data_IF_178888495590
#
_entry.id   IF_178888495590
#
_cell.length_a   1.000
_cell.length_b   1.000
_cell.length_c   1.000
_cell.angle_alpha   90.00
_cell.angle_beta   90.00
_cell.angle_gamma   90.00
#
_symmetry.space_group_name_H-M   'P 1'
#
loop_
_entity.id
_entity.type
_entity.pdbx_description
1 polymer ?
#
# COMPACT_ATOMS: atom_id res chain seq x y z
N UNK A 1 -20.45 5.10 -4.74
CA UNK A 1 -19.80 3.74 -4.31
C UNK A 1 -18.53 3.79 -3.91
N UNK A 2 -18.57 2.14 -3.36
CA UNK A 2 -17.57 2.13 -2.91
C UNK A 2 -15.93 1.69 -3.27
N UNK A 3 -15.03 1.68 -2.61
CA UNK A 3 -13.74 1.64 -3.30
C UNK A 3 -13.50 0.01 -2.77
N UNK A 4 -12.71 -0.82 -3.72
CA UNK A 4 -12.21 -2.10 -3.32
C UNK A 4 -10.95 -1.87 -2.80
N UNK A 5 -10.50 -2.56 -1.84
CA UNK A 5 -9.41 -2.73 -1.30
C UNK A 5 -8.44 -4.04 -0.90
N UNK A 6 -7.63 -4.76 -1.31
CA UNK A 6 -7.40 -5.82 -0.75
C UNK A 6 -5.65 -5.67 -0.16
N UNK A 7 -5.61 -6.27 0.91
CA UNK A 7 -4.39 -5.74 1.73
C UNK A 7 -3.94 -7.58 2.33
N UNK A 8 -2.73 -7.22 1.54
CA UNK A 8 -1.90 -8.56 2.42
C UNK A 8 -0.90 -8.16 3.57
N UNK A 9 -1.08 -8.65 4.88
CA UNK A 9 -0.56 -8.19 6.20
C UNK A 9 -1.04 -9.25 7.14
N UNK A 10 0.29 -8.98 7.83
CA UNK A 10 0.14 -9.56 9.60
C UNK A 10 -0.90 -9.35 10.21
N UNK A 11 -1.30 -9.85 11.15
CA UNK A 11 -2.46 -9.15 11.65
C UNK A 11 -1.90 -8.33 12.86
N UNK A 12 -1.07 -8.14 13.01
CA UNK A 12 -0.23 -6.71 14.01
C UNK A 12 -0.61 -5.38 13.03
N UNK A 13 0.38 -5.37 12.07
CA UNK A 13 -0.11 -4.56 10.80
C UNK A 13 -1.70 -4.48 10.42
N UNK A 14 -2.26 -5.57 10.63
CA UNK A 14 -3.97 -5.17 10.56
C UNK A 14 -5.05 -4.13 11.34
N UNK A 15 -4.06 -4.41 12.31
CA UNK A 15 -4.24 -2.87 13.80
C UNK A 15 -4.71 -1.80 12.78
N UNK A 16 -3.17 -1.34 12.47
CA UNK A 16 -2.72 0.19 12.19
C UNK A 16 -3.40 0.76 10.69
N UNK A 17 -3.53 -0.13 9.80
CA UNK A 17 -4.86 -0.37 8.49
C UNK A 17 -6.15 -0.13 8.82
N UNK A 18 -6.48 -0.94 9.80
CA UNK A 18 -7.99 -0.59 10.12
C UNK A 18 -8.45 0.71 10.67
N UNK A 19 -7.22 0.71 11.36
CA UNK A 19 -7.54 2.31 11.90
C UNK A 19 -7.51 3.31 10.90
N UNK A 20 -6.67 3.19 10.52
CA UNK A 20 -6.94 4.26 8.99
C UNK A 20 -7.90 4.60 8.23
N UNK A 21 -8.37 3.52 8.25
CA UNK A 21 -9.65 3.45 7.03
C UNK A 21 -10.98 3.48 7.52
N UNK A 22 -11.12 3.29 9.21
CA UNK A 22 -12.20 3.34 9.70
C UNK A 22 -13.00 3.81 9.46
N UNK A 23 -13.17 5.29 9.21
CA UNK A 23 -14.29 6.31 9.02
C UNK A 23 -14.53 6.17 7.48
N UNK A 24 -13.74 5.73 6.59
CA UNK A 24 -13.57 5.34 4.97
C UNK A 24 -15.00 4.12 4.58
N UNK A 25 -15.53 4.45 3.77
CA UNK A 25 -16.57 3.08 3.02
C UNK A 25 -15.29 2.53 2.42
N UNK A 26 -14.65 1.63 2.84
CA UNK A 26 -13.79 0.64 2.09
C UNK A 26 -14.64 -0.49 2.03
N UNK A 27 -14.28 -1.22 1.05
CA UNK A 27 -14.67 -2.95 0.62
C UNK A 27 -13.09 -3.24 0.69
N UNK A 28 -12.75 -4.12 2.16
CA UNK A 28 -11.32 -4.68 2.05
C UNK A 28 -11.62 -6.06 2.23
N UNK A 29 -10.90 -6.93 1.56
CA UNK A 29 -10.27 -8.04 1.43
C UNK A 29 -8.84 -8.70 2.26
N UNK A 30 -8.98 -9.12 3.83
CA UNK A 30 -8.12 -8.95 4.09
C UNK A 30 -7.42 -10.22 3.78
N UNK A 31 -5.83 -10.07 3.30
CA UNK A 31 -5.28 -11.81 3.32
C UNK A 31 -3.93 -11.44 4.27
N UNK A 32 -3.63 -12.78 4.35
CA UNK A 32 -2.18 -13.26 5.17
C UNK A 32 -0.80 -13.65 4.37
N UNK A 33 -1.47 -14.39 3.19
CA UNK A 33 -0.63 -14.62 2.75
C UNK A 33 -0.28 -14.43 1.00
N UNK A 34 0.03 -14.58 0.32
CA UNK A 34 0.17 -14.50 -1.18
C UNK A 34 -0.92 -15.45 -2.35
N UNK A 35 -1.19 -16.29 -1.22
CA UNK A 35 -2.05 -17.29 -2.27
C UNK A 35 -3.14 -16.87 -2.05
N UNK A 36 -3.90 -16.24 -0.96
CA UNK A 36 -4.97 -16.04 -0.35
C UNK A 36 -5.36 -14.49 -1.27
N UNK A 37 -4.12 -14.33 -1.25
CA UNK A 37 -4.26 -12.23 -2.17
C UNK A 37 -4.56 -12.71 -3.65
N UNK A 38 -4.29 -14.24 -4.16
CA UNK A 38 -4.33 -14.52 -6.03
C UNK A 38 -5.92 -14.81 -5.79
N UNK A 39 -6.38 -15.78 -4.69
CA UNK A 39 -7.89 -16.12 -4.72
C UNK A 39 -8.63 -14.76 -4.64
N UNK A 40 -8.22 -13.48 -3.58
CA UNK A 40 -9.31 -12.27 -3.66
C UNK A 40 -9.26 -11.44 -5.07
N UNK A 41 -7.74 -11.31 -5.76
CA UNK A 41 -7.98 -10.50 -6.62
C UNK A 41 -8.52 -11.33 -8.11
N UNK A 42 -8.83 -12.75 -7.74
CA UNK A 42 -10.12 -13.49 -9.13
C UNK A 42 -11.65 -12.63 -8.61
N UNK A 43 -11.59 -12.07 -7.83
CA UNK A 43 -12.67 -11.74 -7.62
C UNK A 43 -13.53 -9.89 -8.31
N UNK A 44 -11.86 -9.17 -8.56
CA UNK A 44 -12.11 -8.50 -9.58
C UNK A 44 -12.02 -7.20 -8.97
N UNK A 45 -12.10 -6.53 -9.45
CA UNK A 45 -12.17 -4.59 -8.98
C UNK A 45 -11.93 -4.47 -8.39
N UNK A 46 -10.45 -4.73 -7.78
CA UNK A 46 -10.09 -4.27 -6.39
C UNK A 46 -9.03 -2.96 -7.46
N UNK A 47 -9.25 -1.59 -6.56
CA UNK A 47 -8.49 -0.29 -7.60
C UNK A 47 -7.25 0.14 -6.48
N UNK A 48 -7.20 -1.46 -5.33
CA UNK A 48 -5.86 -0.89 -4.47
C UNK A 48 -5.63 -1.97 -3.96
N UNK A 49 -4.18 -2.01 -3.79
CA UNK A 49 -3.48 -3.19 -3.11
C UNK A 49 -2.47 -2.50 -2.20
N UNK A 50 -2.75 -3.28 -0.74
CA UNK A 50 -1.20 -3.04 0.64
C UNK A 50 -0.71 -3.96 0.10
N UNK A 51 0.22 -4.11 0.49
CA UNK A 51 0.91 -5.50 0.38
C UNK A 51 2.46 -5.13 1.16
N UNK A 52 2.06 -6.18 2.09
CA UNK A 52 4.01 -6.17 2.91
C UNK A 52 5.28 -6.62 1.77
N UNK A 53 6.08 -6.03 2.27
CA UNK A 53 7.36 -6.51 1.06
C UNK A 53 7.58 -7.72 1.22
N UNK A 54 8.00 -8.70 2.50
CA UNK A 54 7.86 -10.05 2.56
C UNK A 54 6.42 -10.81 2.87
N UNK A 55 6.09 -11.76 2.41
CA UNK A 55 5.03 -12.22 2.81
C UNK A 55 5.08 -13.74 3.48
N UNK A 56 4.46 -14.64 3.59
CA UNK A 56 4.84 -16.30 4.18
C UNK A 56 5.08 -16.92 2.86
N UNK A 57 4.56 -16.97 2.07
CA UNK A 57 4.78 -17.67 0.73
C UNK A 57 5.53 -16.77 0.02
N UNK A 58 6.09 -15.44 -0.25
CA UNK A 58 6.53 -15.17 -1.23
C UNK A 58 6.78 -13.41 -0.86
N UNK A 59 6.76 -12.40 -2.14
CA UNK A 59 7.44 -11.24 -1.55
C UNK A 59 6.22 -10.23 -2.34
N UNK A 60 6.59 -9.08 -2.04
CA UNK A 60 5.72 -8.28 -3.00
C UNK A 60 5.66 -8.06 -4.76
N UNK A 61 7.31 -8.38 -5.21
CA UNK A 61 7.73 -9.10 -6.39
C UNK A 61 6.43 -9.56 -6.92
N UNK A 62 6.36 -10.94 -6.35
CA UNK A 62 5.37 -11.87 -6.82
C UNK A 62 3.98 -11.50 -6.88
N UNK A 63 3.49 -10.47 -5.98
CA UNK A 63 1.81 -9.99 -6.22
C UNK A 63 2.11 -8.78 -7.15
N UNK A 64 3.20 -8.17 -7.49
CA UNK A 64 3.33 -7.14 -8.72
C UNK A 64 3.23 -8.27 -9.55
N UNK A 65 4.32 -9.29 -9.92
CA UNK A 65 3.67 -10.15 -11.32
C UNK A 65 2.35 -10.72 -11.84
N UNK A 66 1.67 -10.78 -10.19
CA UNK A 66 0.12 -11.27 -10.33
C UNK A 66 -0.43 -9.98 -11.41
N UNK A 67 0.00 -8.67 -11.10
CA UNK A 67 -1.11 -7.62 -11.25
C UNK A 67 -0.43 -6.91 -12.30
N UNK A 68 0.46 -7.19 -13.41
CA UNK A 68 1.76 -6.66 -14.00
C UNK A 68 0.72 -6.17 -15.22
N UNK A 69 -0.51 -6.54 -15.92
CA UNK A 69 -0.99 -6.04 -16.68
C UNK A 69 -2.34 -5.21 -16.52
N UNK A 70 -2.24 -5.15 -15.06
CA UNK A 70 -3.69 -4.22 -14.65
C UNK A 70 -3.07 -3.11 -13.90
N UNK A 71 -1.68 -2.64 -13.86
CA UNK A 71 -0.85 -2.18 -12.67
C UNK A 71 -1.68 -0.29 -13.27
N UNK A 72 -2.13 -0.32 -14.85
CA UNK A 72 -2.87 1.42 -14.82
C UNK A 72 -4.17 1.15 -13.59
N UNK A 73 -4.65 0.25 -13.94
CA UNK A 73 -5.96 0.40 -13.09
C UNK A 73 -6.11 -0.21 -12.03
N UNK A 74 -4.96 -0.86 -11.07
CA UNK A 74 -4.82 -1.59 -9.82
C UNK A 74 -3.76 -0.60 -8.90
N UNK A 75 -3.77 0.20 -8.36
CA UNK A 75 -2.35 1.17 -7.23
C UNK A 75 -1.73 -0.21 -6.42
N UNK A 76 -0.64 -0.69 -6.31
CA UNK A 76 -0.04 -1.25 -5.60
C UNK A 76 0.88 -0.37 -4.22
N UNK A 77 0.16 -0.23 -2.89
CA UNK A 77 1.06 0.01 -1.84
C UNK A 77 2.19 -0.77 -1.39
N UNK A 78 3.16 -0.64 -1.07
CA UNK A 78 4.15 -1.54 -0.70
C UNK A 78 4.47 -1.27 0.94
N UNK A 79 4.54 -1.90 1.58
CA UNK A 79 4.54 -1.74 3.37
C UNK A 79 5.91 -2.14 3.21
N UNK A 80 6.98 -1.72 3.63
CA UNK A 80 8.36 -2.35 4.16
C UNK A 80 8.65 -1.90 5.45
N UNK A 81 9.45 -2.92 6.02
CA UNK A 81 10.06 -3.02 7.13
C UNK A 81 10.90 -2.03 7.40
N UNK A 82 12.05 -1.60 6.38
CA UNK A 82 12.72 -0.64 6.68
C UNK A 82 12.60 0.22 5.13
N UNK A 83 13.36 0.89 5.39
CA UNK A 83 13.22 2.10 4.20
C UNK A 83 15.12 1.86 3.55
N UNK A 84 14.91 1.86 2.56
CA UNK A 84 16.15 2.06 1.73
C UNK A 84 15.68 2.81 0.43
N UNK A 85 16.57 3.74 0.12
CA UNK A 85 16.51 3.94 -1.47
C UNK A 85 16.47 3.17 -2.22
N UNK A 86 17.29 1.75 -2.34
CA UNK A 86 17.21 0.78 -3.42
C UNK A 86 16.09 -0.05 -3.46
N UNK A 87 15.48 0.30 -2.26
CA UNK A 87 14.44 -0.70 -1.90
C UNK A 87 13.15 0.06 -2.73
N UNK A 88 12.95 1.44 -2.09
CA UNK A 88 11.92 2.53 -2.90
C UNK A 88 12.16 2.12 -4.13
N UNK A 89 13.22 2.18 -4.92
CA UNK A 89 13.65 2.30 -6.54
C UNK A 89 13.16 1.56 -7.01
N UNK A 90 13.41 -0.11 -6.53
CA UNK A 90 13.00 -1.47 -7.17
C UNK A 90 11.73 -1.28 -7.27
N UNK A 91 11.07 -0.97 -6.03
CA UNK A 91 9.60 -1.04 -5.60
C UNK A 91 9.25 0.09 -7.58
N UNK A 92 9.05 1.32 -7.56
CA UNK A 92 8.61 2.10 -8.23
C UNK A 92 8.85 1.59 -9.50
N UNK A 93 10.11 1.08 -9.79
CA UNK A 93 10.19 0.46 -10.98
C UNK A 93 9.32 -0.34 -11.91
N UNK A 94 9.10 -1.22 -10.34
CA UNK A 94 8.52 -2.70 -10.90
C UNK A 94 6.68 -1.67 -10.79
N UNK A 95 6.61 -1.03 -10.76
CA UNK A 95 5.55 0.19 -10.92
C UNK A 95 3.98 0.21 -9.98
N UNK A 96 5.10 0.12 -8.64
CA UNK A 96 4.10 0.09 -7.30
C UNK A 96 3.91 2.03 -7.37
N UNK A 97 2.59 2.39 -6.47
CA UNK A 97 2.36 3.77 -6.23
C UNK A 97 3.11 4.30 -5.49
N UNK A 98 3.23 3.61 -4.44
CA UNK A 98 4.23 4.32 -3.09
C UNK A 98 4.92 2.87 -2.71
N UNK A 99 5.71 3.41 -1.38
CA UNK A 99 5.93 2.25 -0.22
C UNK A 99 5.91 3.43 0.94
N UNK A 100 5.47 2.81 1.49
CA UNK A 100 5.61 2.92 2.93
C UNK A 100 6.75 2.34 3.79
N UNK A 101 7.54 2.88 5.17
CA UNK A 101 8.16 2.24 6.01
C UNK A 101 7.51 1.90 6.98
N UNK A 102 7.87 1.06 7.96
CA UNK A 102 7.28 0.94 9.34
C UNK A 102 8.26 1.77 10.21
N UNK A 103 8.04 2.16 11.04
CA UNK A 103 6.76 2.34 12.05
C UNK A 103 5.20 2.40 11.03
N UNK A 104 4.42 1.84 10.81
CA UNK A 104 3.39 2.41 10.33
C UNK A 104 2.55 3.54 10.92
N UNK A 105 2.06 5.07 10.32
CA UNK A 105 1.22 5.60 11.32
C UNK A 105 0.09 5.54 10.67
N UNK A 106 -1.12 5.85 11.67
CA UNK A 106 -2.41 5.67 11.05
C UNK A 106 -2.24 7.15 10.01
N UNK A 107 -1.75 8.07 10.07
CA UNK A 107 -2.00 9.13 9.36
C UNK A 107 -0.92 9.03 7.92
N UNK A 108 0.07 8.53 7.97
CA UNK A 108 0.82 7.76 7.17
C UNK A 108 0.21 7.12 6.19
N UNK A 109 -0.66 6.11 6.64
CA UNK A 109 -1.58 5.20 6.02
C UNK A 109 -2.38 5.49 5.60
N UNK A 110 -3.21 7.06 6.26
CA UNK A 110 -4.37 7.79 5.53
C UNK A 110 -4.10 8.46 4.06
N UNK A 111 -3.11 8.76 4.78
CA UNK A 111 -2.62 10.07 3.73
C UNK A 111 -2.42 9.18 2.46
N UNK A 112 -1.35 8.09 1.97
CA UNK A 112 -1.03 7.45 1.07
C UNK A 112 -2.57 6.89 -0.21
N UNK A 113 -3.28 6.55 1.10
CA UNK A 113 -4.53 5.91 0.57
C UNK A 113 -5.37 6.83 -0.13
N UNK A 114 -5.29 7.84 0.36
CA UNK A 114 -6.31 8.89 0.10
C UNK A 114 -5.83 9.52 -1.39
N UNK A 115 -4.27 9.31 -1.28
CA UNK A 115 -3.75 9.91 -2.56
C UNK A 115 -3.66 8.78 -3.52
N UNK A 116 -3.65 7.32 -3.68
CA UNK A 116 -3.69 6.85 -4.49
C UNK A 116 -5.68 6.49 -4.87
N UNK A 117 -5.66 6.73 -3.87
CA UNK A 117 -7.93 6.68 -4.46
C UNK A 117 -8.05 8.01 -5.12
N UNK A 118 -6.93 8.89 -5.35
CA UNK A 118 -7.82 10.29 -5.69
C UNK A 118 -6.99 10.07 -6.62
N UNK A 119 -6.06 9.58 -7.10
CA UNK A 119 -5.21 8.99 -8.40
C UNK A 119 -4.10 10.55 -8.60
N UNK A 120 -3.51 10.64 -7.61
CA UNK A 120 -2.69 11.75 -7.39
C UNK A 120 -1.16 10.97 -7.95
N UNK A 121 -0.75 11.39 -7.80
CA UNK A 121 1.01 10.80 -7.95
C UNK A 121 1.42 10.80 -6.42
N UNK A 122 2.02 9.70 -6.28
CA UNK A 122 2.96 9.66 -5.02
C UNK A 122 3.97 10.82 -5.09
N UNK A 123 3.76 11.16 -3.39
CA UNK A 123 4.80 12.37 -3.22
C UNK A 123 5.94 12.08 -3.10
N UNK A 124 6.88 12.38 -3.66
CA UNK A 124 8.32 11.56 -3.85
C UNK A 124 8.92 12.00 -1.97
N UNK A 125 9.43 10.80 -1.98
CA UNK A 125 10.63 10.95 -0.92
C UNK A 125 10.11 11.86 0.76
N UNK A 126 9.02 12.55 1.12
CA UNK A 126 8.21 12.79 2.05
C UNK A 126 8.29 11.81 3.36
N UNK A 127 7.28 10.96 2.31
CA UNK A 127 6.94 9.90 3.36
C UNK A 127 7.79 9.00 3.42
N UNK A 128 9.01 8.69 2.43
CA UNK A 128 9.96 7.54 2.70
C UNK A 128 11.16 7.58 3.38
N UNK A 129 11.94 8.70 3.77
CA UNK A 129 12.93 9.01 4.51
C UNK A 129 12.32 8.75 5.81
N UNK A 130 11.93 7.68 6.06
CA UNK A 130 11.58 7.66 7.71
C UNK A 130 11.07 8.40 8.58
N UNK A 131 10.19 8.97 7.89
CA UNK A 131 9.45 9.88 8.44
C UNK A 131 9.03 11.25 8.53
N UNK A 132 7.97 11.67 9.31
CA UNK A 132 7.28 12.60 9.18
C UNK A 132 7.90 14.00 9.19
N UNK A 133 9.17 14.04 9.41
CA UNK A 133 9.77 15.40 9.49
C UNK A 133 8.90 16.35 9.16
N UNK A 134 9.12 17.29 9.83
CA UNK A 134 8.48 18.76 9.53
C UNK A 134 8.09 18.90 8.10
N UNK A 135 8.51 17.82 6.89
CA UNK A 135 8.26 18.42 5.92
C UNK A 135 7.30 17.13 5.01
N UNK A 136 5.97 17.01 6.20
CA UNK A 136 5.46 16.25 5.67
C UNK A 136 4.53 16.45 5.10
N UNK A 137 4.03 16.06 3.62
CA UNK A 137 3.12 16.80 3.04
C UNK A 137 1.76 16.82 3.31
N UNK A 138 1.68 15.92 3.81
CA UNK A 138 0.02 16.13 4.55
C UNK A 138 0.10 17.38 5.42
N UNK A 139 0.75 17.65 6.39
CA UNK A 139 0.74 18.58 6.93
C UNK A 139 0.69 19.66 6.35
N UNK A 140 1.55 19.87 4.70
CA UNK A 140 1.57 21.00 3.82
C UNK A 140 0.31 21.66 3.47
N UNK A 141 -0.03 20.39 3.19
CA UNK A 141 -1.39 20.68 2.36
C UNK A 141 -2.78 20.76 3.28
N UNK A 142 -2.58 20.17 4.61
CA UNK A 142 -4.13 20.73 5.42
C UNK A 142 -3.71 22.43 6.06
#
# INVERSE_FOLDING_TARGET
MRWRMLVICSTENRQVIESAILQWSLEVCWCLTLQEARRGLRRGNHALVLCEAELPDGTYQDMMALLRHKLELVRVIVLAQTYSEDGYRAAMELGAFDVISAPYKRTDVQWIIMQAVQGHPAAPHALKKGGPEGGHPFLALA
#
